data_IF_466752912962
#
_entry.id   IF_466752912962
#
_cell.length_a   1.000
_cell.length_b   1.000
_cell.length_c   1.000
_cell.angle_alpha   90.00
_cell.angle_beta   90.00
_cell.angle_gamma   90.00
#
_symmetry.space_group_name_H-M   'P 1'
#
loop_
_entity.id
_entity.type
_entity.pdbx_description
1 polymer ?
#
# COMPACT_ATOMS: atom_id res chain seq x y z
N UNK A 1 12.16 13.48 0.44
CA UNK A 1 13.62 13.67 1.52
C UNK A 1 13.58 11.84 1.63
N UNK A 2 15.13 11.52 1.91
CA UNK A 2 15.15 10.23 2.23
C UNK A 2 15.10 9.68 3.80
N UNK A 3 13.66 9.33 4.14
CA UNK A 3 13.32 9.30 5.84
C UNK A 3 14.11 8.22 6.38
N UNK A 4 14.84 8.84 8.04
CA UNK A 4 15.84 8.21 8.59
C UNK A 4 15.48 7.08 9.55
N UNK A 5 14.03 7.85 9.79
CA UNK A 5 12.99 6.87 11.10
C UNK A 5 11.95 6.52 10.32
N UNK A 6 11.37 4.97 10.92
CA UNK A 6 10.65 5.02 10.66
C UNK A 6 8.82 5.61 10.37
N UNK A 7 9.23 6.79 11.27
CA UNK A 7 7.78 7.61 11.50
C UNK A 7 7.99 8.44 10.55
N UNK A 8 8.89 9.23 10.30
CA UNK A 8 8.71 9.80 8.79
C UNK A 8 8.49 9.23 7.60
N UNK A 9 9.16 7.57 7.64
CA UNK A 9 8.65 7.05 6.22
C UNK A 9 6.98 7.16 6.13
N UNK A 10 6.72 6.56 7.75
CA UNK A 10 4.76 6.40 7.72
C UNK A 10 4.19 6.96 7.25
N UNK A 11 4.71 8.98 7.87
CA UNK A 11 4.33 9.82 7.45
C UNK A 11 4.44 9.73 5.98
N UNK A 12 5.14 9.99 5.15
CA UNK A 12 5.44 10.15 4.05
C UNK A 12 4.69 9.41 3.32
N UNK A 13 4.49 7.54 3.79
CA UNK A 13 3.72 6.56 3.13
C UNK A 13 1.95 6.86 3.32
N UNK A 14 2.13 7.46 4.43
CA UNK A 14 0.48 7.70 4.34
C UNK A 14 -0.35 8.88 3.61
N UNK A 15 0.98 9.84 3.12
CA UNK A 15 0.66 11.13 2.22
C UNK A 15 0.82 10.39 1.20
N UNK A 16 1.28 9.38 0.56
CA UNK A 16 1.46 8.19 -0.59
C UNK A 16 -0.18 8.35 -0.45
N UNK A 17 -0.90 8.14 0.35
CA UNK A 17 -2.09 6.86 0.40
C UNK A 17 -3.14 7.52 1.02
N UNK A 18 -3.20 9.17 0.61
CA UNK A 18 -4.51 9.24 1.87
C UNK A 18 -6.01 9.35 0.96
N UNK A 19 -6.00 9.44 -0.16
CA UNK A 19 -7.22 8.55 -0.61
C UNK A 19 -7.61 7.49 -0.42
N UNK A 20 -9.16 6.67 0.27
CA UNK A 20 -9.82 5.84 0.50
C UNK A 20 -9.70 4.76 -1.01
N UNK A 21 -9.53 5.23 -2.15
CA UNK A 21 -9.36 4.66 -3.31
C UNK A 21 -7.63 4.26 -3.54
N UNK A 22 -7.14 4.75 -3.22
CA UNK A 22 -5.59 4.63 -3.44
C UNK A 22 -5.02 3.39 -2.39
N UNK A 23 -5.93 3.63 -1.40
CA UNK A 23 -5.74 2.76 -0.37
C UNK A 23 -6.27 1.20 -0.32
N UNK A 24 -7.72 1.30 -1.14
CA UNK A 24 -8.67 -0.15 -0.85
C UNK A 24 -7.72 -0.94 -2.23
N UNK A 25 -7.41 -0.20 -3.70
CA UNK A 25 -6.60 -1.20 -4.14
C UNK A 25 -5.05 -1.21 -3.80
N UNK A 26 -4.49 -0.65 -3.13
CA UNK A 26 -3.08 -1.29 -2.33
C UNK A 26 -3.95 -2.38 -1.67
N UNK A 27 -4.64 -2.65 -0.61
CA UNK A 27 -4.82 -3.74 -0.32
C UNK A 27 -5.02 -4.99 -0.94
N UNK A 28 -6.08 -4.95 -1.64
CA UNK A 28 -6.41 -5.69 -2.90
C UNK A 28 -5.06 -6.58 -3.73
N UNK A 29 -4.50 -5.18 -4.15
CA UNK A 29 -3.10 -5.44 -4.72
C UNK A 29 -2.09 -6.36 -4.23
N UNK A 30 -1.52 -5.69 -3.00
CA UNK A 30 -0.34 -6.01 -1.90
C UNK A 30 -0.35 -6.84 -0.80
N UNK A 31 -1.53 -7.18 -0.64
CA UNK A 31 -2.43 -8.06 0.57
C UNK A 31 -2.82 -9.16 0.06
N UNK A 32 -3.85 -8.98 -0.60
CA UNK A 32 -5.31 -10.36 -1.22
C UNK A 32 -4.68 -10.82 -1.83
N UNK A 33 -4.32 -9.63 -3.04
CA UNK A 33 -3.74 -10.70 -4.39
C UNK A 33 -2.76 -11.74 -4.90
N UNK A 34 -1.63 -11.60 -3.94
CA UNK A 34 -0.81 -13.29 -3.72
C UNK A 34 -1.40 -13.69 -3.05
N UNK A 35 -2.54 -13.77 -1.40
CA UNK A 35 -3.11 -14.98 -1.26
C UNK A 35 -3.78 -15.74 -2.46
N UNK A 36 -4.47 -14.98 -2.48
CA UNK A 36 -5.77 -15.55 -3.58
C UNK A 36 -4.94 -15.98 -4.96
N UNK A 37 -3.81 -15.30 -5.33
CA UNK A 37 -2.58 -15.76 -6.83
C UNK A 37 -1.87 -17.24 -6.49
N UNK A 38 -1.50 -17.53 -5.06
CA UNK A 38 -0.91 -18.84 -4.13
C UNK A 38 -2.12 -19.51 -4.39
N UNK A 39 -3.28 -19.63 -3.86
CA UNK A 39 -4.27 -20.55 -3.91
C UNK A 39 -4.81 -20.84 -5.04
N UNK A 40 -5.34 -20.13 -5.38
CA UNK A 40 -5.49 -20.27 -7.31
C UNK A 40 -4.53 -21.31 -7.98
N UNK A 41 -2.86 -20.59 -7.54
CA UNK A 41 -2.03 -22.06 -8.30
C UNK A 41 -2.45 -23.14 -7.56
N UNK A 42 -2.48 -23.53 -6.40
CA UNK A 42 -3.06 -24.70 -6.20
C UNK A 42 -4.47 -25.88 -6.53
N UNK A 43 -5.20 -24.41 -6.33
CA UNK A 43 -7.15 -25.33 -6.54
C UNK A 43 -7.44 -25.14 -8.45
N UNK A 44 -6.77 -24.04 -8.99
CA UNK A 44 -7.32 -23.99 -10.19
C UNK A 44 -6.87 -24.17 -11.96
N UNK A 45 -5.14 -23.71 -11.21
CA UNK A 45 -4.12 -23.82 -12.52
C UNK A 45 -3.22 -23.19 -11.59
N UNK A 46 -1.34 -24.00 -12.00
CA UNK A 46 -0.59 -23.57 -11.32
C UNK A 46 0.16 -22.16 -12.18
N UNK A 47 0.00 -21.86 -12.89
CA UNK A 47 0.44 -20.06 -13.15
C UNK A 47 -0.10 -19.42 -12.67
N UNK A 48 -1.52 -19.43 -12.11
CA UNK A 48 -2.36 -17.96 -11.61
C UNK A 48 -1.46 -17.27 -10.96
N UNK A 49 -0.67 -17.59 -10.32
CA UNK A 49 -0.17 -16.22 -9.43
C UNK A 49 0.76 -15.92 -10.53
N UNK A 50 1.56 -16.15 -11.60
CA UNK A 50 2.09 -15.36 -13.02
C UNK A 50 1.33 -14.14 -13.29
N UNK A 51 0.24 -14.32 -13.34
CA UNK A 51 -1.07 -13.57 -13.58
C UNK A 51 -1.72 -12.14 -12.94
N UNK A 52 -2.04 -12.76 -11.53
CA UNK A 52 -2.70 -12.83 -10.68
C UNK A 52 -1.77 -11.01 -9.82
N UNK A 53 -0.73 -11.70 -9.26
CA UNK A 53 0.19 -10.80 -8.50
C UNK A 53 0.61 -9.52 -10.11
N UNK A 54 1.15 -9.74 -11.00
CA UNK A 54 1.28 -8.71 -10.94
C UNK A 54 1.17 -8.05 -11.39
N UNK A 55 -0.91 -8.28 -12.51
CA UNK A 55 -1.62 -7.51 -12.74
C UNK A 55 -2.17 -6.36 -11.23
N UNK A 56 -2.35 -7.10 -10.26
CA UNK A 56 -2.68 -6.41 -9.53
C UNK A 56 -1.83 -5.43 -8.31
N UNK A 57 -0.36 -5.70 -8.97
CA UNK A 57 0.56 -4.93 -8.23
C UNK A 57 0.79 -3.86 -9.07
N UNK A 58 0.34 -4.22 -10.71
CA UNK A 58 0.46 -3.00 -11.94
C UNK A 58 -0.63 -1.89 -11.21
N UNK A 59 -2.30 -2.39 -11.18
CA UNK A 59 -3.41 -1.58 -10.58
C UNK A 59 -2.59 -0.61 -9.32
N UNK A 60 -2.33 -1.21 -8.49
CA UNK A 60 -1.88 -0.76 -6.73
C UNK A 60 -0.57 0.40 -7.86
N UNK A 61 0.00 0.01 -7.94
CA UNK A 61 1.42 1.03 -8.93
C UNK A 61 0.41 2.60 -9.70
N UNK A 62 -0.66 2.57 -10.32
CA UNK A 62 -1.05 2.89 -11.33
C UNK A 62 -1.96 4.62 -10.85
N UNK A 63 -2.78 3.57 -8.95
CA UNK A 63 -3.52 4.52 -8.48
C UNK A 63 -2.61 5.56 -7.71
N UNK A 64 -1.20 5.70 -7.83
CA UNK A 64 -0.51 7.33 -7.37
C UNK A 64 -0.47 7.68 -7.97
N UNK A 65 0.11 8.00 -10.08
CA UNK A 65 -0.42 9.15 -10.46
C UNK A 65 -1.80 9.22 -11.05
N UNK A 66 -2.89 7.87 -11.04
CA UNK A 66 -4.42 8.29 -11.52
C UNK A 66 -5.30 8.88 -10.96
N UNK A 67 -5.16 8.32 -9.51
CA UNK A 67 -6.24 8.25 -8.22
C UNK A 67 -5.48 9.60 -7.34
N UNK A 68 -4.33 9.49 -6.80
CA UNK A 68 -3.71 9.87 -5.86
C UNK A 68 -2.83 11.22 -6.31
N UNK A 69 -2.50 11.43 -7.37
CA UNK A 69 -1.95 12.42 -8.11
C UNK A 69 -0.62 12.87 -7.93
N UNK A 70 0.33 11.51 -7.17
CA UNK A 70 1.53 11.68 -6.43
C UNK A 70 3.07 10.65 -7.29
N UNK A 71 3.27 10.21 -6.52
CA UNK A 71 4.41 9.25 -6.97
C UNK A 71 4.55 8.51 -6.32
N UNK A 72 4.76 7.13 -6.67
CA UNK A 72 5.37 6.15 -5.39
C UNK A 72 7.15 6.14 -4.71
N UNK A 73 7.33 7.14 -4.90
CA UNK A 73 8.63 7.10 -4.80
C UNK A 73 8.75 8.18 -3.46
N UNK A 74 9.46 7.98 -2.42
CA UNK A 74 10.66 6.92 -2.35
C UNK A 74 10.47 5.30 -1.76
N UNK A 75 8.72 4.91 -1.70
CA UNK A 75 8.86 3.76 -1.00
C UNK A 75 8.92 2.81 -1.79
N UNK A 76 9.14 2.46 -3.14
CA UNK A 76 10.07 1.20 -3.50
C UNK A 76 11.76 1.18 -3.65
N UNK A 77 11.80 1.88 -2.44
CA UNK A 77 13.67 1.70 -2.26
C UNK A 77 14.03 1.11 -0.74
N UNK A 78 13.15 1.07 0.30
CA UNK A 78 12.69 0.47 1.14
C UNK A 78 11.50 -0.68 1.50
N UNK A 79 12.05 -1.74 0.72
CA UNK A 79 10.98 -2.75 0.56
C UNK A 79 10.35 -3.15 1.83
N UNK A 80 11.08 -3.78 3.33
CA UNK A 80 10.65 -4.00 4.57
C UNK A 80 9.50 -3.08 5.14
N UNK A 81 10.14 -2.04 5.06
CA UNK A 81 9.17 -0.56 5.65
C UNK A 81 7.91 -0.34 4.94
N UNK A 82 8.25 -0.31 3.44
CA UNK A 82 6.71 -0.81 2.61
C UNK A 82 5.71 -2.00 2.87
N UNK A 83 6.25 -3.03 3.48
CA UNK A 83 5.63 -3.74 3.75
C UNK A 83 5.31 -3.25 5.05
N UNK A 84 5.67 -3.37 6.20
CA UNK A 84 5.32 -3.08 7.68
C UNK A 84 4.33 -1.90 7.83
N UNK A 85 4.36 -0.83 6.56
CA UNK A 85 3.48 0.27 6.50
C UNK A 85 2.15 -0.24 5.50
N UNK A 86 2.69 -0.66 4.86
CA UNK A 86 1.24 -1.41 4.37
C UNK A 86 0.35 -2.25 5.33
N UNK A 87 0.78 -2.86 6.20
CA UNK A 87 0.19 -3.47 7.13
C UNK A 87 -0.69 -3.00 8.23
N UNK A 88 0.73 -1.47 8.99
CA UNK A 88 0.33 -1.18 9.46
C UNK A 88 -1.12 -0.11 9.26
N UNK A 89 -1.07 0.20 8.07
CA UNK A 89 -2.19 0.84 7.35
C UNK A 89 -3.54 0.06 6.93
N UNK A 90 -3.30 -0.80 6.65
CA UNK A 90 -4.26 -2.03 6.75
C UNK A 90 -5.24 -2.22 8.29
N UNK A 91 -4.39 -2.58 8.94
CA UNK A 91 -4.66 -2.83 10.38
C UNK A 91 -5.32 -1.60 11.51
N UNK A 92 -4.72 -0.63 10.99
CA UNK A 92 -5.35 0.72 11.32
C UNK A 92 -6.68 1.10 10.51
N UNK A 93 -6.79 0.81 9.35
CA UNK A 93 -8.02 1.34 8.61
C UNK A 93 -9.57 0.13 9.16
N UNK A 94 -9.00 -1.08 9.73
CA UNK A 94 -9.65 -1.95 10.04
C UNK A 94 -10.07 -2.09 11.47
N UNK A 95 -9.37 -1.20 12.25
CA UNK A 95 -9.11 -0.84 13.78
C UNK A 95 -10.03 0.28 13.52
N UNK A 96 -10.64 1.13 12.89
CA UNK A 96 -10.76 2.59 12.80
C UNK A 96 -9.73 3.73 13.65
N UNK A 97 -8.58 3.31 13.54
CA UNK A 97 -7.28 4.21 13.73
C UNK A 97 -6.93 5.40 12.97
N UNK A 98 -7.26 4.68 11.36
CA UNK A 98 -6.76 5.55 10.65
C UNK A 98 -6.87 7.21 10.71
N UNK A 99 -7.57 7.28 11.22
CA UNK A 99 -8.62 8.81 11.04
C UNK A 99 -7.46 9.87 11.56
N UNK A 100 -7.26 8.58 12.76
CA UNK A 100 -6.06 9.57 13.45
C UNK A 100 -4.70 9.93 13.20
N UNK A 101 -4.22 8.77 12.67
CA UNK A 101 -2.68 9.02 11.64
C UNK A 101 -2.72 9.97 10.37
N UNK A 102 -4.03 9.91 9.45
CA UNK A 102 -4.49 11.18 8.47
C UNK A 102 -4.75 12.65 9.21
N UNK A 103 -4.80 12.67 10.35
CA UNK A 103 -5.24 14.19 11.14
C UNK A 103 -3.39 14.25 11.85
N UNK A 104 -2.75 13.20 12.56
CA UNK A 104 -1.64 14.01 12.61
C UNK A 104 -0.50 13.92 11.34
N UNK A 105 -0.64 14.03 10.64
CA UNK A 105 -0.11 14.04 8.95
C UNK A 105 -0.22 15.36 8.81
N UNK A 106 -1.89 15.50 8.68
CA UNK A 106 -2.01 16.93 7.86
C UNK A 106 -1.57 17.89 8.98
N UNK A 107 -0.98 17.75 10.49
CA UNK A 107 -0.88 18.53 11.78
C UNK A 107 0.89 18.77 11.27
N UNK A 108 1.58 17.76 10.97
CA UNK A 108 2.75 17.34 10.21
C UNK A 108 2.88 18.64 9.36
N UNK A 109 2.04 18.63 8.51
CA UNK A 109 2.30 19.21 6.55
C UNK A 109 1.95 20.98 6.97
N UNK A 110 1.73 21.25 8.06
CA UNK A 110 1.27 22.89 8.12
C UNK A 110 2.88 23.10 9.07
#
# INVERSE_FOLDING_TARGET
>A
MNPQTFDEYWLGYLAGHSKPSTRFIHYLGLFFAPIVGVAASFLVVWWAFLVIIPVFYLAALFTHPLLEHNSNKPFAERPLWSAIALLRMLALDLTGGLGRQLRRLNEAGR
#
